data_IF_947976577583
#
_entry.id   IF_947976577583
#
_cell.length_a   1.000
_cell.length_b   1.000
_cell.length_c   1.000
_cell.angle_alpha   90.00
_cell.angle_beta   90.00
_cell.angle_gamma   90.00
#
_symmetry.space_group_name_H-M   'P 1'
#
loop_
_entity.id
_entity.type
_entity.pdbx_description
1 polymer ?
#
# COMPACT_ATOMS: atom_id res chain seq x y z
N UNK A 1 6.08 0.39 -32.30
CA UNK A 1 6.58 0.56 -31.08
C UNK A 1 6.97 -1.08 -30.23
N UNK A 2 7.73 -1.10 -29.98
CA UNK A 2 8.14 -2.75 -29.36
C UNK A 2 7.73 -2.47 -27.90
N UNK A 3 7.12 -3.36 -27.52
CA UNK A 3 6.43 -3.13 -25.85
C UNK A 3 7.24 -4.24 -25.19
N UNK A 4 8.67 -4.18 -25.21
CA UNK A 4 9.19 -5.01 -24.38
C UNK A 4 8.91 -4.94 -22.83
N UNK A 5 8.35 -5.94 -22.33
CA UNK A 5 8.25 -6.34 -20.96
C UNK A 5 9.39 -6.03 -20.03
N UNK A 6 9.17 -4.95 -19.05
CA UNK A 6 10.66 -4.85 -18.18
C UNK A 6 10.42 -6.02 -17.39
N UNK A 7 10.49 -6.97 -17.88
CA UNK A 7 10.56 -8.30 -16.79
C UNK A 7 11.80 -8.38 -16.20
N UNK A 8 12.10 -7.67 -15.55
CA UNK A 8 12.76 -7.24 -14.35
C UNK A 8 13.23 -8.56 -13.10
N UNK A 9 13.70 -9.48 -13.09
CA UNK A 9 13.49 -10.98 -12.30
C UNK A 9 13.26 -10.13 -10.68
N UNK A 10 12.61 -10.47 -10.12
CA UNK A 10 12.31 -9.80 -8.29
C UNK A 10 13.19 -10.41 -7.91
N UNK A 11 14.00 -9.57 -7.14
CA UNK A 11 15.52 -9.56 -6.62
C UNK A 11 15.07 -9.94 -4.85
N UNK A 12 13.75 -10.29 -4.36
CA UNK A 12 13.00 -10.52 -3.86
C UNK A 12 13.10 -12.18 -3.02
N UNK A 13 14.05 -12.45 -2.23
CA UNK A 13 13.77 -13.96 -1.77
C UNK A 13 12.38 -14.38 -1.26
N UNK A 14 11.58 -15.04 -2.16
CA UNK A 14 10.39 -15.29 -1.90
C UNK A 14 10.03 -16.70 -0.81
N UNK A 15 11.76 -17.69 -1.04
CA UNK A 15 11.51 -18.26 -0.07
C UNK A 15 11.68 -18.59 1.05
N UNK A 16 12.20 -17.07 1.85
CA UNK A 16 12.82 -16.39 3.13
C UNK A 16 11.17 -15.81 3.39
N UNK A 17 10.69 -15.32 2.86
CA UNK A 17 9.56 -14.07 2.78
C UNK A 17 8.03 -15.96 2.96
N UNK A 18 8.07 -16.54 2.87
CA UNK A 18 6.95 -17.74 2.45
C UNK A 18 7.40 -18.63 3.70
N UNK A 19 9.09 -18.56 4.41
CA UNK A 19 8.91 -19.82 5.94
C UNK A 19 8.80 -18.35 7.00
N UNK A 20 8.68 -16.88 6.93
CA UNK A 20 8.48 -15.93 7.75
C UNK A 20 7.67 -16.21 8.68
N UNK A 21 7.71 -16.22 9.82
CA UNK A 21 6.49 -16.53 10.83
C UNK A 21 6.04 -14.39 11.15
N UNK A 22 5.08 -14.43 12.05
CA UNK A 22 4.77 -13.08 12.62
C UNK A 22 5.72 -12.53 13.16
N UNK A 23 6.09 -13.33 14.38
CA UNK A 23 7.27 -12.73 15.21
C UNK A 23 8.56 -12.68 14.29
N UNK A 24 8.78 -12.64 13.56
CA UNK A 24 10.11 -12.52 12.65
C UNK A 24 9.56 -10.72 12.21
N UNK A 25 8.30 -10.64 12.38
CA UNK A 25 8.00 -9.21 11.52
C UNK A 25 8.64 -7.94 11.89
N UNK A 26 9.51 -7.40 11.99
CA UNK A 26 9.85 -6.07 12.45
C UNK A 26 8.90 -4.82 12.60
N UNK A 27 8.09 -4.59 13.61
CA UNK A 27 7.07 -3.72 13.89
C UNK A 27 7.71 -2.23 14.65
N UNK A 28 8.90 -2.09 15.10
CA UNK A 28 9.95 -1.07 15.61
C UNK A 28 9.25 0.00 14.66
N UNK A 29 9.27 0.19 13.76
CA UNK A 29 8.91 1.66 12.55
C UNK A 29 7.45 2.05 12.68
N UNK A 30 6.62 0.11 12.79
CA UNK A 30 5.15 0.36 12.63
C UNK A 30 4.56 -0.25 13.36
N UNK A 31 3.90 0.72 14.79
CA UNK A 31 3.57 -0.25 16.24
C UNK A 31 2.44 -0.61 15.82
N UNK A 32 1.98 -1.74 16.65
CA UNK A 32 0.69 -2.63 16.21
C UNK A 32 -0.59 -1.63 16.51
N UNK A 33 -1.54 -1.68 15.55
CA UNK A 33 -2.53 -0.98 15.80
C UNK A 33 -3.41 -1.95 17.10
N UNK A 34 -3.63 -1.10 18.39
CA UNK A 34 -4.58 -1.47 19.34
C UNK A 34 -6.28 -1.25 18.95
N UNK A 35 -6.92 -2.33 19.56
CA UNK A 35 -8.63 -1.80 19.95
C UNK A 35 -8.63 -0.66 19.85
N UNK A 36 -8.02 0.23 21.05
CA UNK A 36 -8.36 1.16 21.14
C UNK A 36 -7.97 2.37 20.50
N UNK A 37 -6.68 2.24 19.75
CA UNK A 37 -6.71 3.01 18.60
C UNK A 37 -7.83 3.13 17.14
N UNK A 38 -7.89 1.75 17.03
CA UNK A 38 -8.78 1.49 15.96
C UNK A 38 -10.12 2.33 16.07
N UNK A 39 -10.66 1.92 17.47
CA UNK A 39 -12.05 2.64 18.11
C UNK A 39 -12.19 4.37 17.84
N UNK A 40 -10.55 4.91 17.55
CA UNK A 40 -10.73 5.94 17.52
C UNK A 40 -10.33 6.41 16.37
N UNK A 41 -10.16 5.56 14.96
CA UNK A 41 -10.28 6.50 14.10
C UNK A 41 -11.18 7.11 13.16
N UNK A 42 -10.71 7.68 12.62
CA UNK A 42 -12.26 8.56 11.53
C UNK A 42 -11.56 8.08 9.81
N UNK A 43 -12.74 7.58 9.50
CA UNK A 43 -12.97 6.95 8.08
C UNK A 43 -13.02 8.35 7.17
N UNK A 44 -12.05 8.81 6.80
CA UNK A 44 -11.30 10.55 5.42
C UNK A 44 -12.18 9.85 4.40
N UNK A 45 -13.69 9.72 3.97
CA UNK A 45 -13.64 10.29 2.49
C UNK A 45 -12.99 11.00 1.69
N UNK A 46 -12.56 10.41 0.91
CA UNK A 46 -11.44 11.27 -0.09
C UNK A 46 -12.22 12.80 -0.51
N UNK A 47 -10.78 13.39 -0.89
CA UNK A 47 -11.05 14.93 -1.83
C UNK A 47 -12.32 14.66 -2.46
N UNK A 48 -13.62 15.96 -2.41
CA UNK A 48 -14.37 16.10 -3.63
C UNK A 48 -13.61 16.35 -4.83
N UNK A 49 -13.90 15.61 -5.75
CA UNK A 49 -13.63 15.53 -7.19
C UNK A 49 -13.64 17.09 -7.65
N UNK A 50 -12.71 17.53 -7.86
CA UNK A 50 -12.92 18.97 -8.31
C UNK A 50 -13.87 18.90 -9.85
N UNK A 51 -14.86 19.74 -9.93
CA UNK A 51 -15.49 20.03 -10.98
C UNK A 51 -14.41 20.01 -12.63
N UNK A 52 -14.40 19.20 -12.92
CA UNK A 52 -13.70 19.66 -14.78
C UNK A 52 -14.45 20.53 -15.06
N UNK A 53 -13.63 21.40 -15.09
CA UNK A 53 -13.66 22.91 -16.15
C UNK A 53 -13.74 22.50 -17.95
N UNK A 54 -14.81 22.31 -18.36
CA UNK A 54 -15.43 21.93 -19.63
C UNK A 54 -14.50 23.03 -19.84
N UNK A 55 -13.78 22.42 -21.02
CA UNK A 55 -13.48 23.42 -21.85
C UNK A 55 -13.98 23.25 -23.22
N UNK A 56 -14.99 24.71 -22.95
CA UNK A 56 -15.78 24.86 -24.43
C UNK A 56 -15.47 24.27 -25.66
N UNK A 57 -16.01 23.57 -26.65
CA UNK A 57 -16.27 23.59 -28.21
C UNK A 57 -16.76 24.42 -28.51
#
# INVERSE_FOLDING_TARGET
MNNEFTSIESETDWQRLDAMTDEDIDLSDCPEVTSEMFAKAIVRRGLPSSPHMEANR
#
